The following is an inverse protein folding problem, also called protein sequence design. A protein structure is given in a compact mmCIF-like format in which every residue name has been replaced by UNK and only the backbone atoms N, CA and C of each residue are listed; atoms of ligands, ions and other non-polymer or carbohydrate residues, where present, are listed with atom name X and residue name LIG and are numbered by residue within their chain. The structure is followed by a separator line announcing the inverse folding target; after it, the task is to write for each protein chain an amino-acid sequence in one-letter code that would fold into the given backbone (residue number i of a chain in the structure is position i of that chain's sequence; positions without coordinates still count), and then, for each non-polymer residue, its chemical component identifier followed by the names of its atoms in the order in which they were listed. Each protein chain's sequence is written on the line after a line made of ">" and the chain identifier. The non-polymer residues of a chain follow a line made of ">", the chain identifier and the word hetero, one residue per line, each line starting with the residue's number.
data_IF_771784711182
#
_entry.id   IF_771784711182
#
_cell.length_a   1.000
_cell.length_b   1.000
_cell.length_c   1.000
_cell.angle_alpha   90.00
_cell.angle_beta   90.00
_cell.angle_gamma   90.00
#
_symmetry.space_group_name_H-M   'P 1'
#
loop_
_entity.id
_entity.type
_entity.pdbx_description
1 polymer ?
#
# COMPACT_ATOMS: atom_id res chain seq x y z
N UNK A 1 10.25 15.18 18.60
CA UNK A 1 9.65 14.43 17.62
C UNK A 1 10.82 13.56 17.13
N UNK A 2 11.52 13.83 15.92
CA UNK A 2 12.63 13.36 14.93
C UNK A 2 13.50 12.76 16.01
N UNK A 3 14.22 13.33 17.02
CA UNK A 3 15.42 13.15 17.33
C UNK A 3 15.45 11.72 18.58
N UNK A 4 13.60 12.55 18.75
CA UNK A 4 13.31 10.91 19.97
C UNK A 4 12.67 9.61 19.09
N UNK A 5 11.94 9.99 17.85
CA UNK A 5 11.76 8.52 17.31
C UNK A 5 13.03 7.77 16.93
N UNK A 6 14.05 8.80 16.54
CA UNK A 6 15.46 7.98 15.95
C UNK A 6 16.59 7.24 17.11
N UNK A 7 16.38 8.41 18.51
CA UNK A 7 16.49 7.28 19.46
C UNK A 7 15.94 6.72 20.15
N UNK A 8 14.51 6.48 20.12
CA UNK A 8 13.97 5.05 20.39
C UNK A 8 14.59 4.30 19.36
N UNK A 9 14.61 4.31 17.98
CA UNK A 9 14.52 3.35 17.13
C UNK A 9 15.99 2.87 17.22
N UNK A 10 17.28 3.64 17.23
CA UNK A 10 18.63 3.43 18.15
C UNK A 10 18.67 2.27 19.09
N UNK A 11 17.60 2.48 20.01
CA UNK A 11 17.62 1.81 21.70
C UNK A 11 16.82 0.82 21.60
N UNK A 12 15.88 0.34 20.44
CA UNK A 12 15.12 -1.02 20.39
C UNK A 12 15.21 -1.37 19.86
N UNK A 13 15.54 -1.23 18.22
CA UNK A 13 16.24 -1.79 16.80
C UNK A 13 17.76 -2.63 17.22
N UNK A 14 17.56 -3.79 16.54
CA UNK A 14 18.48 -4.52 16.11
C UNK A 14 19.68 -3.88 15.48
N UNK A 15 20.88 -3.97 15.50
CA UNK A 15 21.94 -2.61 14.51
C UNK A 15 21.63 -3.21 12.97
N UNK A 16 21.82 -4.47 12.58
CA UNK A 16 21.86 -5.28 11.17
C UNK A 16 20.13 -4.63 11.01
N UNK A 17 19.71 -5.16 11.35
CA UNK A 17 18.23 -4.45 11.07
C UNK A 17 17.97 -2.42 10.66
N UNK A 18 18.75 -2.17 11.75
CA UNK A 18 19.19 -0.63 11.73
C UNK A 18 19.62 -0.36 10.30
N UNK A 19 20.92 -0.90 9.92
CA UNK A 19 21.77 -1.25 8.97
C UNK A 19 21.48 -1.46 7.46
N UNK A 20 20.76 -2.28 7.46
CA UNK A 20 20.44 -2.81 6.69
C UNK A 20 19.20 -1.65 5.90
N UNK A 21 18.04 -1.42 6.76
CA UNK A 21 16.99 -0.26 6.28
C UNK A 21 17.44 0.91 6.12
N UNK A 22 18.33 1.43 7.07
CA UNK A 22 19.43 2.90 6.13
C UNK A 22 19.79 2.37 4.69
N UNK A 23 20.52 1.71 4.30
CA UNK A 23 21.03 1.54 3.21
C UNK A 23 20.33 0.67 2.06
N UNK A 24 19.33 -0.52 2.83
CA UNK A 24 18.41 -1.01 1.12
C UNK A 24 17.24 0.04 1.22
N UNK A 25 16.37 0.28 2.19
CA UNK A 25 15.62 1.48 1.96
C UNK A 25 15.63 2.87 1.62
N UNK A 26 16.50 3.28 2.54
CA UNK A 26 17.20 4.27 2.55
C UNK A 26 17.64 5.41 1.38
N UNK A 27 18.96 4.80 1.39
CA UNK A 27 20.27 5.03 0.36
C UNK A 27 20.14 4.48 -1.01
N UNK A 28 19.17 2.98 -1.14
CA UNK A 28 19.01 2.64 -2.64
C UNK A 28 17.85 2.81 -3.44
N UNK A 29 17.13 3.14 -1.98
CA UNK A 29 15.45 3.40 -2.22
C UNK A 29 15.42 5.05 -2.76
N UNK A 30 16.15 5.52 -2.48
CA UNK A 30 16.11 7.39 -2.67
C UNK A 30 16.85 6.76 -4.45
N UNK A 31 18.20 6.11 -4.20
CA UNK A 31 18.47 6.22 -5.61
C UNK A 31 17.61 5.65 -6.66
N UNK A 32 16.81 4.67 -6.59
CA UNK A 32 15.76 4.27 -7.20
C UNK A 32 14.85 5.45 -7.91
N UNK A 33 14.13 6.43 -6.65
CA UNK A 33 13.23 7.16 -6.97
C UNK A 33 14.29 8.62 -8.00
N UNK A 34 15.73 8.64 -7.49
CA UNK A 34 16.10 9.65 -8.69
C UNK A 34 16.12 8.74 -10.25
N UNK A 35 16.60 7.64 -10.64
CA UNK A 35 16.09 6.94 -11.07
C UNK A 35 15.04 6.69 -12.06
N UNK A 36 14.08 6.47 -11.08
CA UNK A 36 12.80 6.73 -11.64
C UNK A 36 11.85 8.28 -12.51
N UNK A 37 12.48 9.50 -11.92
CA UNK A 37 13.01 10.79 -12.21
C UNK A 37 13.30 10.70 -13.52
N UNK A 38 14.17 10.21 -13.63
CA UNK A 38 15.69 10.38 -14.67
C UNK A 38 14.74 9.86 -16.28
N UNK A 39 14.37 8.70 -15.83
CA UNK A 39 13.02 8.04 -16.61
C UNK A 39 12.15 8.67 -17.52
N UNK A 40 11.12 8.86 -16.35
CA UNK A 40 10.01 9.93 -16.71
C UNK A 40 10.51 10.69 -17.75
N UNK A 41 11.72 11.70 -17.68
CA UNK A 41 12.21 12.88 -18.37
C UNK A 41 12.46 12.35 -20.02
N UNK A 42 12.41 10.74 -19.90
CA UNK A 42 12.55 10.12 -21.35
C UNK A 42 11.40 9.68 -21.82
N UNK A 43 10.16 9.97 -21.51
CA UNK A 43 9.15 9.54 -21.47
C UNK A 43 8.84 7.90 -20.89
N UNK A 44 9.91 7.31 -20.23
CA UNK A 44 10.04 5.80 -20.24
C UNK A 44 9.02 5.77 -18.46
N UNK A 45 8.88 4.89 -18.53
CA UNK A 45 8.22 4.32 -16.91
C UNK A 45 8.45 3.12 -16.22
N UNK A 46 8.90 3.01 -15.65
CA UNK A 46 9.22 1.76 -14.85
C UNK A 46 9.83 2.56 -13.18
N UNK A 47 7.88 1.50 -11.99
CA UNK A 47 8.25 1.95 -10.57
C UNK A 47 9.36 2.06 -10.07
N UNK A 48 10.18 2.74 -8.96
CA UNK A 48 10.91 2.57 -7.96
C UNK A 48 10.42 1.42 -6.99
N UNK A 49 9.19 1.09 -7.17
CA UNK A 49 8.68 0.48 -5.89
C UNK A 49 7.32 -0.86 -6.33
N UNK A 50 7.87 -2.12 -5.90
CA UNK A 50 6.84 -2.85 -6.40
C UNK A 50 6.04 -3.89 -5.43
N UNK A 51 4.84 -4.10 -5.79
CA UNK A 51 3.90 -4.69 -4.50
C UNK A 51 4.08 -6.02 -5.21
N UNK A 52 4.51 -6.95 -4.27
CA UNK A 52 3.88 -8.57 -4.73
C UNK A 52 3.09 -8.89 -4.41
N UNK A 53 2.00 -9.43 -4.19
CA UNK A 53 0.97 -10.77 -3.58
C UNK A 53 1.55 -12.16 -4.09
N UNK A 54 2.23 -12.66 -2.98
CA UNK A 54 3.27 -13.70 -3.47
C UNK A 54 2.24 -15.16 -3.71
N UNK A 55 0.82 -14.71 -2.75
CA UNK A 55 -0.25 -15.79 -2.54
C UNK A 55 -1.40 -15.49 -2.17
N UNK A 56 -2.45 -15.68 -3.00
CA UNK A 56 -4.10 -15.30 -2.89
C UNK A 56 -4.59 -15.94 -1.13
N UNK A 57 -4.18 -17.39 -0.35
CA UNK A 57 -4.80 -17.87 0.84
C UNK A 57 -4.76 -17.08 1.99
N UNK A 58 -5.43 -16.94 3.13
CA UNK A 58 -5.72 -16.21 4.03
C UNK A 58 -6.12 -17.01 4.71
N UNK A 59 -5.55 -17.12 6.65
CA UNK A 59 -6.30 -17.68 8.06
C UNK A 59 -7.63 -17.01 8.15
N UNK A 60 -8.09 -15.75 7.72
CA UNK A 60 -8.70 -14.69 8.03
C UNK A 60 -9.58 -14.57 7.17
N UNK A 61 -11.04 -14.05 7.49
CA UNK A 61 -11.92 -13.50 6.58
C UNK A 61 -12.51 -12.70 6.19
N UNK A 62 -11.68 -11.15 6.17
CA UNK A 62 -12.18 -9.93 6.79
C UNK A 62 -12.91 -9.56 5.82
N UNK A 63 -13.71 -8.94 6.61
CA UNK A 63 -15.30 -8.12 5.61
C UNK A 63 -14.82 -6.66 4.72
N UNK A 64 -15.07 -7.34 3.84
CA UNK A 64 -14.79 -6.21 2.48
C UNK A 64 -12.85 -6.28 2.12
N UNK A 65 -12.57 -8.01 2.33
CA UNK A 65 -11.59 -8.24 1.58
C UNK A 65 -11.52 -7.96 0.36
N UNK A 66 -10.51 -8.15 -0.86
CA UNK A 66 -10.67 -7.69 -2.33
C UNK A 66 -9.92 -8.96 -3.30
N UNK A 67 -9.11 -9.93 -1.80
CA UNK A 67 -8.65 -10.86 -2.59
C UNK A 67 -9.59 -12.37 -1.98
N UNK A 68 -9.42 -12.79 -3.09
CA UNK A 68 -10.16 -14.36 -3.14
C UNK A 68 -9.13 -14.95 -2.09
N UNK A 69 -9.51 -15.42 -1.23
CA UNK A 69 -8.62 -16.32 0.50
C UNK A 69 -8.78 -17.59 0.28
N UNK A 70 -9.72 -17.88 -0.57
CA UNK A 70 -9.89 -19.38 -0.29
C UNK A 70 -9.16 -20.37 -1.01
N UNK A 71 -8.59 -19.96 -2.09
CA UNK A 71 -7.95 -20.20 -2.85
C UNK A 71 -6.38 -20.30 -2.46
N UNK A 72 -5.79 -21.21 -3.75
CA UNK A 72 -4.04 -21.77 -3.50
C UNK A 72 -3.38 -21.21 -4.51
N UNK A 73 -3.72 -20.10 -5.33
CA UNK A 73 -2.43 -19.59 -5.91
C UNK A 73 -1.52 -19.05 -5.04
N UNK A 74 -0.10 -19.00 -5.91
CA UNK A 74 0.97 -18.92 -5.06
C UNK A 74 2.07 -18.24 -6.36
N UNK A 75 3.04 -17.52 -6.04
CA UNK A 75 4.34 -17.75 -7.47
C UNK A 75 5.27 -18.37 -6.72
N UNK A 76 5.74 -19.40 -7.41
CA UNK A 76 6.70 -20.28 -7.19
C UNK A 76 7.85 -19.23 -6.79
N UNK A 77 9.26 -19.43 -5.79
CA UNK A 77 10.37 -19.18 -5.07
C UNK A 77 11.06 -18.86 -6.65
N UNK A 78 11.25 -19.63 -7.56
CA UNK A 78 12.46 -19.26 -8.76
C UNK A 78 12.16 -17.82 -9.63
N UNK A 79 10.42 -18.02 -9.89
CA UNK A 79 9.80 -16.82 -10.52
C UNK A 79 10.16 -15.83 -10.05
N UNK A 80 9.91 -15.64 -8.66
CA UNK A 80 9.96 -14.56 -7.61
C UNK A 80 11.33 -14.28 -7.85
N UNK A 81 12.41 -15.02 -7.56
CA UNK A 81 13.71 -14.56 -7.45
C UNK A 81 14.05 -13.88 -9.09
N UNK A 82 13.83 -14.40 -9.95
CA UNK A 82 14.02 -13.82 -11.60
C UNK A 82 13.31 -12.66 -11.42
N UNK A 83 12.00 -12.17 -10.77
CA UNK A 83 11.18 -11.09 -11.12
C UNK A 83 12.11 -10.28 -10.28
N UNK A 84 12.29 -9.87 -8.90
CA UNK A 84 13.57 -9.49 -8.17
C UNK A 84 14.37 -8.88 -8.41
N UNK A 85 15.35 -10.00 -9.33
CA UNK A 85 16.82 -10.06 -9.63
C UNK A 85 16.69 -9.01 -11.21
N UNK A 86 15.89 -9.09 -12.06
CA UNK A 86 15.46 -7.93 -13.12
C UNK A 86 15.14 -6.69 -12.60
N UNK A 87 14.11 -6.71 -11.75
CA UNK A 87 13.68 -5.24 -11.27
C UNK A 87 14.91 -4.74 -10.34
N UNK A 88 15.94 -5.16 -10.10
CA UNK A 88 17.20 -4.90 -9.02
C UNK A 88 17.99 -4.13 -10.15
N UNK A 89 18.26 -5.07 -10.56
CA UNK A 89 19.07 -4.37 -12.17
C UNK A 89 18.49 -3.59 -12.69
N UNK A 90 17.28 -2.53 -12.48
CA UNK A 90 17.05 -1.90 -13.14
C UNK A 90 16.43 -0.39 -12.12
N UNK A 91 17.01 -1.14 -10.79
CA UNK A 91 17.66 -0.10 -9.96
C UNK A 91 16.24 -0.05 -8.68
N UNK A 92 15.40 -0.91 -8.70
CA UNK A 92 14.54 -1.22 -7.55
C UNK A 92 15.39 -1.57 -6.07
N UNK A 93 14.71 -1.23 -5.30
CA UNK A 93 15.47 -1.65 -3.96
C UNK A 93 14.82 -2.14 -3.07
N UNK A 94 13.39 -2.16 -3.05
CA UNK A 94 11.97 -2.13 -2.03
C UNK A 94 11.24 -2.59 -2.93
N UNK A 95 10.72 -3.17 -2.21
CA UNK A 95 9.36 -4.35 -2.12
C UNK A 95 8.05 -4.61 -1.43
N UNK A 96 7.40 -4.27 -1.80
CA UNK A 96 5.87 -4.76 -0.84
C UNK A 96 5.24 -6.17 -0.66
N UNK A 97 5.92 -6.85 0.18
CA UNK A 97 4.85 -8.22 -0.29
C UNK A 97 3.97 -8.38 0.94
N UNK A 98 2.75 -8.62 -0.26
CA UNK A 98 1.59 -9.00 -0.12
C UNK A 98 0.62 -10.19 -0.32
N UNK A 99 -0.35 -10.37 0.17
CA UNK A 99 -1.16 -11.55 -0.68
C UNK A 99 -2.35 -12.07 -0.19
N UNK A 100 -2.98 -12.97 0.57
CA UNK A 100 -3.50 -13.33 1.73
C UNK A 100 -3.22 -12.80 2.98
N UNK A 101 -2.24 -14.52 3.19
CA UNK A 101 -1.08 -13.84 4.30
C UNK A 101 -0.28 -14.28 4.01
N UNK A 102 0.90 -13.56 3.66
CA UNK A 102 2.49 -13.56 3.25
C UNK A 102 2.94 -14.87 4.23
N UNK A 103 2.86 -15.09 4.97
CA UNK A 103 3.55 -16.04 5.81
C UNK A 103 2.69 -17.40 5.84
N UNK A 104 2.30 -17.59 5.36
CA UNK A 104 1.67 -18.76 4.81
C UNK A 104 2.31 -19.49 3.86
N UNK A 105 3.11 -18.48 3.04
CA UNK A 105 4.23 -18.71 1.97
C UNK A 105 5.17 -20.02 2.90
N UNK A 106 5.16 -21.05 2.47
CA UNK A 106 6.64 -21.61 3.04
C UNK A 106 8.08 -21.40 2.61
N UNK A 107 8.14 -20.52 1.27
CA UNK A 107 9.41 -20.11 1.02
C UNK A 107 9.80 -18.65 1.50
N UNK A 108 8.42 -18.02 1.89
CA UNK A 108 8.97 -16.36 2.24
C UNK A 108 10.44 -16.22 2.89
N UNK A 109 10.51 -17.10 3.78
CA UNK A 109 12.04 -16.09 4.53
C UNK A 109 13.37 -16.45 3.28
N UNK A 110 13.39 -17.99 2.94
CA UNK A 110 14.23 -18.05 1.43
C UNK A 110 13.97 -17.18 0.66
N UNK A 111 13.04 -16.34 0.40
CA UNK A 111 13.14 -15.66 -0.67
C UNK A 111 13.93 -14.10 0.20
N UNK A 112 13.69 -13.44 1.00
CA UNK A 112 13.75 -12.80 2.18
C UNK A 112 15.32 -13.13 1.79
N UNK A 113 15.83 -13.99 2.36
CA UNK A 113 17.31 -14.14 2.83
C UNK A 113 18.02 -14.00 1.02
N UNK A 114 17.28 -14.85 -0.35
CA UNK A 114 18.15 -14.81 -0.95
C UNK A 114 18.36 -13.05 -1.65
N UNK A 115 17.72 -12.27 -1.45
CA UNK A 115 18.07 -10.62 -1.55
C UNK A 115 18.63 -10.02 -0.40
N UNK A 116 19.45 -9.94 -0.06
CA UNK A 116 20.35 -9.25 1.34
C UNK A 116 20.13 -7.85 0.55
N UNK A 117 20.28 -7.42 -0.76
CA UNK A 117 20.46 -6.01 -1.05
C UNK A 117 19.25 -4.87 -1.40
N UNK A 118 18.13 -6.03 -1.15
CA UNK A 118 16.61 -5.29 -0.94
C UNK A 118 16.20 -5.17 0.03
N UNK A 119 15.08 -4.55 0.06
CA UNK A 119 14.13 -4.12 1.56
C UNK A 119 12.93 -4.47 1.08
N UNK A 120 12.03 -5.69 2.11
CA UNK A 120 11.20 -5.86 2.00
C UNK A 120 10.39 -5.31 3.32
N UNK A 121 9.13 -4.58 2.96
CA UNK A 121 8.26 -4.09 3.33
C UNK A 121 6.86 -5.25 3.58
N UNK A 122 6.65 -6.09 4.80
CA UNK A 122 5.75 -7.35 4.57
C UNK A 122 4.24 -7.14 5.21
N UNK A 123 3.13 -7.24 4.16
CA UNK A 123 1.98 -6.88 4.89
C UNK A 123 1.63 -7.85 5.63
N UNK A 124 1.24 -8.29 6.37
CA UNK A 124 0.76 -9.14 7.54
C UNK A 124 -0.32 -9.19 8.61
N UNK A 125 -1.26 -10.18 8.72
CA UNK A 125 -1.61 -10.02 10.08
C UNK A 125 -1.06 -10.68 11.42
N UNK A 126 -0.23 -10.47 11.40
CA UNK A 126 0.85 -11.41 12.25
C UNK A 126 0.63 -12.75 13.01
N UNK A 127 -0.17 -13.34 13.08
CA UNK A 127 -0.94 -14.49 13.46
C UNK A 127 0.57 -15.79 13.30
N UNK A 128 1.06 -15.30 12.12
CA UNK A 128 1.89 -16.67 11.97
C UNK A 128 3.63 -16.67 12.23
N UNK A 129 3.40 -15.25 12.63
CA UNK A 129 4.98 -14.87 13.29
C UNK A 129 5.08 -15.11 14.62
N UNK A 130 5.43 -16.45 14.79
CA UNK A 130 6.45 -17.24 15.84
C UNK A 130 7.67 -16.27 16.51
N UNK A 131 8.04 -16.91 17.47
CA UNK A 131 9.34 -16.56 18.03
C UNK A 131 10.51 -17.40 16.73
N UNK A 132 10.42 -17.88 16.85
CA UNK A 132 11.58 -18.59 15.48
C UNK A 132 11.52 -18.07 14.35
N UNK A 133 9.87 -17.58 13.69
CA UNK A 133 10.11 -16.60 12.59
C UNK A 133 11.10 -15.25 12.44
N UNK A 134 10.49 -14.74 13.67
CA UNK A 134 11.01 -13.44 14.59
C UNK A 134 12.09 -13.25 14.79
N UNK A 135 13.31 -14.28 15.04
CA UNK A 135 14.32 -14.68 15.13
C UNK A 135 15.48 -14.64 14.16
N UNK A 136 14.51 -15.56 12.82
CA UNK A 136 14.99 -15.80 11.37
C UNK A 136 15.08 -14.11 10.89
N UNK A 137 13.78 -13.63 10.78
CA UNK A 137 13.38 -12.25 10.20
C UNK A 137 14.62 -11.34 10.69
N UNK A 138 15.17 -11.09 12.02
CA UNK A 138 16.41 -10.28 12.55
C UNK A 138 17.43 -10.98 11.83
N UNK A 139 17.69 -12.06 12.25
CA UNK A 139 18.55 -12.44 11.20
C UNK A 139 19.26 -11.81 9.61
N UNK A 140 18.18 -12.48 8.58
CA UNK A 140 17.73 -11.79 7.63
C UNK A 140 18.08 -9.82 7.77
N UNK A 141 17.46 -9.63 8.68
CA UNK A 141 17.60 -8.05 8.54
C UNK A 141 16.94 -7.51 7.62
N UNK A 142 16.43 -8.14 6.51
CA UNK A 142 16.22 -6.83 5.22
C UNK A 142 14.42 -6.77 5.16
N UNK A 143 14.23 -6.61 6.23
CA UNK A 143 12.82 -6.79 5.97
C UNK A 143 11.76 -6.05 7.02
N UNK A 144 10.45 -5.60 7.11
CA UNK A 144 9.87 -4.83 7.82
C UNK A 144 8.24 -5.34 7.92
N UNK A 145 7.94 -5.92 9.15
CA UNK A 145 6.79 -6.58 8.96
C UNK A 145 5.31 -4.89 9.80
N UNK A 146 4.68 -5.06 8.31
CA UNK A 146 3.74 -4.25 8.59
C UNK A 146 2.14 -4.88 9.05
N UNK A 147 2.02 -5.45 10.44
CA UNK A 147 1.37 -5.74 11.04
C UNK A 147 0.10 -5.15 11.28
N UNK A 148 -1.20 -5.83 10.64
CA UNK A 148 -2.53 -5.02 10.33
C UNK A 148 -3.48 -5.13 11.47
N UNK A 149 -3.54 -4.09 12.20
CA UNK A 149 -4.82 -4.27 13.29
C UNK A 149 -5.80 -3.07 13.09
N UNK A 150 -6.88 -3.20 13.01
CA UNK A 150 -8.29 -3.21 12.65
C UNK A 150 -9.66 -2.38 13.61
N UNK A 151 -9.10 -2.74 14.86
CA UNK A 151 -9.48 -2.19 15.86
C UNK A 151 -9.57 -2.97 17.32
N UNK A 152 -10.16 -2.11 18.19
CA UNK A 152 -9.88 -3.39 19.85
C UNK A 152 -10.78 -4.65 19.66
N UNK A 153 -10.78 -5.50 20.23
CA UNK A 153 -11.34 -6.48 20.83
C UNK A 153 -12.19 -7.37 19.82
N UNK A 154 -13.39 -6.77 20.16
CA UNK A 154 -15.06 -6.98 19.65
C UNK A 154 -14.51 -6.70 17.70
N UNK A 155 -13.64 -5.28 17.71
CA UNK A 155 -13.81 -4.63 16.64
C UNK A 155 -12.85 -5.35 15.05
N UNK A 156 -12.10 -5.92 15.82
CA UNK A 156 -10.60 -6.34 15.56
C UNK A 156 -11.62 -7.85 14.86
N UNK A 157 -12.07 -8.53 15.99
CA UNK A 157 -12.91 -9.65 15.57
C UNK A 157 -13.99 -9.74 14.53
N UNK A 158 -14.76 -8.47 14.52
CA UNK A 158 -15.81 -8.26 13.71
C UNK A 158 -15.50 -8.37 11.83
N UNK A 159 -14.16 -7.04 12.21
CA UNK A 159 -13.59 -6.52 11.01
C UNK A 159 -12.91 -8.06 10.02
N UNK A 160 -11.81 -8.90 10.80
CA UNK A 160 -11.30 -9.67 10.59
C UNK A 160 -11.85 -11.14 10.43
N UNK A 161 -13.12 -11.17 10.76
CA UNK A 161 -14.46 -11.93 10.54
C UNK A 161 -13.44 -13.91 11.32
N UNK A 162 -13.10 -13.55 12.60
CA UNK A 162 -12.36 -14.58 13.34
C UNK A 162 -12.21 -13.94 15.01
N UNK A 163 -12.26 -15.46 15.57
CA UNK A 163 -12.07 -14.61 17.36
C UNK A 163 -10.48 -14.86 17.59
N UNK A 164 -10.55 -13.65 18.81
CA UNK A 164 -9.68 -13.72 19.48
C UNK A 164 -8.28 -13.10 18.74
N UNK A 165 -8.26 -12.18 17.11
CA UNK A 165 -7.74 -11.67 16.56
C UNK A 165 -6.44 -10.50 16.91
N UNK A 166 -7.21 -9.97 17.68
CA UNK A 166 -6.37 -8.91 18.16
C UNK A 166 -5.31 -9.39 19.06
N UNK A 167 -5.44 -10.55 20.13
CA UNK A 167 -4.52 -10.57 21.13
C UNK A 167 -3.65 -12.30 20.06
N UNK A 168 -3.97 -12.26 19.25
CA UNK A 168 -3.27 -13.03 17.85
C UNK A 168 -2.00 -12.72 16.98
N UNK A 169 -3.29 -11.66 16.70
CA UNK A 169 -2.37 -10.16 15.95
C UNK A 169 -1.15 -9.33 16.77
N UNK A 170 -1.11 -9.39 18.17
CA UNK A 170 -0.17 -8.81 19.21
C UNK A 170 0.62 -9.78 19.47
N UNK A 171 0.56 -11.20 19.71
CA UNK A 171 1.50 -11.61 19.79
C UNK A 171 2.46 -12.00 19.21
N UNK A 172 2.55 -11.48 17.41
CA UNK A 172 3.40 -11.71 16.87
C UNK A 172 3.82 -9.99 16.54
N UNK A 173 3.23 -9.03 16.88
CA UNK A 173 3.43 -7.80 17.20
C UNK A 173 4.86 -7.98 18.16
N UNK A 174 4.73 -8.54 19.42
CA UNK A 174 5.36 -8.36 20.12
C UNK A 174 6.48 -9.50 20.39
N UNK A 175 6.55 -10.62 19.46
CA UNK A 175 7.24 -11.35 18.80
C UNK A 175 8.71 -10.24 17.90
N UNK A 176 7.92 -9.43 17.19
CA UNK A 176 8.63 -8.13 16.39
C UNK A 176 9.86 -7.61 17.23
N UNK A 177 8.90 -7.27 17.60
CA UNK A 177 9.21 -6.07 18.82
C UNK A 177 10.36 -6.32 19.78
N UNK A 178 10.10 -7.54 19.96
CA UNK A 178 11.56 -8.31 21.34
C UNK A 178 12.66 -8.80 20.66
N UNK A 179 12.71 -8.78 19.59
CA UNK A 179 13.90 -9.36 18.13
C UNK A 179 14.61 -8.12 17.79
N UNK A 180 14.27 -7.04 17.96
CA UNK A 180 14.66 -5.88 17.52
C UNK A 180 13.98 -5.76 16.22
N UNK A 181 13.17 -6.17 15.67
CA UNK A 181 12.98 -5.90 13.91
C UNK A 181 11.82 -4.39 13.99
N UNK A 182 12.80 -4.38 12.80
CA UNK A 182 11.82 -2.66 12.61
C UNK A 182 10.25 -2.87 12.09
N UNK A 183 9.08 -2.44 12.89
CA UNK A 183 7.96 -3.46 12.88
C UNK A 183 7.32 -2.07 13.00
N UNK A 184 5.83 -1.95 12.16
CA UNK A 184 5.04 -0.72 11.82
C UNK A 184 3.54 -1.71 11.85
N UNK A 185 2.76 -0.89 12.43
CA UNK A 185 0.72 -1.19 12.63
C UNK A 185 0.34 -0.54 11.25
N UNK A 186 -0.50 -1.26 10.31
CA UNK A 186 -1.18 -0.66 9.59
C UNK A 186 -2.76 -0.69 9.98
N UNK A 187 -3.74 0.00 9.69
CA UNK A 187 -4.76 0.33 9.91
C UNK A 187 -5.49 0.37 8.58
N UNK A 188 -7.00 0.00 8.59
CA UNK A 188 -7.89 0.09 7.34
C UNK A 188 -8.71 0.46 8.14
N UNK A 189 -8.38 2.19 7.86
CA UNK A 189 -9.74 3.21 8.69
C UNK A 189 -11.02 3.23 7.93
N UNK A 190 -12.02 3.01 8.94
CA UNK A 190 -13.50 2.87 8.25
C UNK A 190 -14.40 3.10 9.63
N UNK A 191 -15.69 3.31 9.36
CA UNK A 191 -16.50 4.16 10.31
C UNK A 191 -16.31 2.99 11.76
N UNK A 192 -16.30 1.65 11.57
CA UNK A 192 -16.74 0.87 12.76
C UNK A 192 -14.84 1.22 13.64
N UNK A 193 -14.24 1.58 12.99
CA UNK A 193 -13.03 1.71 13.88
C UNK A 193 -12.00 3.02 13.98
N UNK A 194 -12.70 4.26 13.44
CA UNK A 194 -12.00 5.75 13.27
C UNK A 194 -12.27 5.71 14.49
N UNK A 195 -13.13 6.12 15.52
CA UNK A 195 -13.42 6.36 17.23
C UNK A 195 -12.21 5.80 17.90
N UNK A 196 -11.83 4.60 17.76
CA UNK A 196 -11.08 3.41 18.57
C UNK A 196 -9.04 3.87 17.96
N UNK A 197 -9.15 3.79 16.54
CA UNK A 197 -8.07 3.93 16.25
C UNK A 197 -7.37 5.20 15.62
N UNK A 198 -8.12 6.37 15.41
CA UNK A 198 -7.85 7.44 15.27
C UNK A 198 -7.76 8.83 16.74
N UNK A 199 -6.83 7.85 17.62
CA UNK A 199 -6.74 8.70 18.89
C UNK A 199 -5.28 8.90 18.92
N UNK A 200 -4.76 10.27 19.71
CA UNK A 200 -3.82 10.04 20.14
C UNK A 200 -3.02 8.48 21.65
N UNK A 201 -3.94 8.35 22.23
CA UNK A 201 -4.14 7.44 23.16
C UNK A 201 -3.59 5.84 22.60
N UNK A 202 -3.92 5.79 21.81
CA UNK A 202 -3.96 4.54 20.57
C UNK A 202 -2.07 4.55 20.00
N UNK A 203 -1.85 5.98 19.18
CA UNK A 203 -0.42 5.85 19.04
C UNK A 203 0.43 5.70 20.14
N UNK A 204 0.08 6.30 21.55
CA UNK A 204 1.16 6.58 22.61
C UNK A 204 1.29 4.64 22.98
N UNK A 205 0.31 4.16 23.10
CA UNK A 205 -0.06 2.77 23.51
C UNK A 205 0.98 1.53 22.24
N UNK A 206 1.20 2.16 21.03
CA UNK A 206 1.85 1.84 19.93
C UNK A 206 3.08 2.01 20.37
N UNK A 207 3.80 3.72 20.67
CA UNK A 207 4.66 4.05 20.60
C UNK A 207 5.41 3.50 22.34
N UNK A 208 4.70 3.14 23.02
CA UNK A 208 5.04 2.20 24.53
C UNK A 208 5.53 1.13 24.25
N UNK A 209 4.83 0.08 23.50
CA UNK A 209 4.82 -0.93 23.08
C UNK A 209 6.82 -1.63 22.57
N UNK A 210 6.56 0.14 21.33
CA UNK A 210 8.00 -0.28 20.70
C UNK A 210 7.85 0.08 19.09
N UNK A 211 6.48 0.08 18.77
CA UNK A 211 6.19 0.37 17.01
C UNK A 211 7.01 1.74 16.54
N UNK A 212 7.68 1.40 15.43
CA UNK A 212 8.42 2.37 15.02
C UNK A 212 7.97 3.10 14.02
N UNK A 213 6.72 2.58 13.52
CA UNK A 213 5.66 3.44 12.31
C UNK A 213 4.43 2.77 12.39
N UNK A 214 3.16 3.29 11.72
CA UNK A 214 2.07 3.24 11.65
C UNK A 214 1.39 4.06 10.16
N UNK A 215 0.87 2.69 9.51
CA UNK A 215 -0.07 3.27 8.61
C UNK A 215 -1.32 3.55 8.76
N UNK A 216 -2.12 4.49 8.03
CA UNK A 216 -3.58 4.51 7.84
C UNK A 216 -4.23 4.55 6.61
N UNK A 217 -5.00 3.82 5.95
CA UNK A 217 -5.22 3.43 5.61
C UNK A 217 -6.13 3.45 5.14
N UNK A 218 -7.64 4.04 4.21
CA UNK A 218 -8.61 4.44 4.05
C UNK A 218 -9.61 3.12 3.56
N UNK A 219 -10.09 2.48 4.33
CA UNK A 219 -11.07 0.99 3.94
C UNK A 219 -12.09 2.08 2.21
N UNK A 220 -11.62 1.36 1.31
CA UNK A 220 -12.49 1.08 -0.08
C UNK A 220 -13.45 0.29 -0.23
N UNK A 221 -14.77 0.32 -0.23
CA UNK A 221 -15.46 -0.85 -0.73
C UNK A 221 -15.25 -1.11 -2.15
N UNK A 222 -14.57 -2.40 -2.40
CA UNK A 222 -14.26 -3.24 -3.82
C UNK A 222 -14.16 -4.62 -3.38
N UNK A 223 -14.07 -5.33 -4.53
CA UNK A 223 -13.96 -6.63 -4.15
C UNK A 223 -15.59 -7.34 -4.29
N UNK A 224 -15.11 -8.81 -3.96
CA UNK A 224 -16.79 -9.37 -4.32
C UNK A 224 -17.75 -9.08 -3.10
N UNK A 225 -17.01 -8.96 -1.70
CA UNK A 225 -17.99 -8.86 -0.50
C UNK A 225 -17.67 -7.30 0.25
N UNK A 226 -17.82 -6.22 -0.84
CA UNK A 226 -17.66 -4.56 -0.39
C UNK A 226 -18.72 -4.63 0.66
N UNK A 227 -18.16 -3.98 1.74
CA UNK A 227 -19.26 -3.65 2.36
C UNK A 227 -18.93 -2.08 2.80
N UNK A 228 -20.15 -1.16 2.34
CA UNK A 228 -20.47 0.02 2.04
C UNK A 228 -20.50 0.87 3.24
N UNK A 229 -20.98 0.27 4.28
CA UNK A 229 -21.44 0.74 5.60
C UNK A 229 -19.83 1.21 6.21
N UNK A 230 -19.04 0.22 6.00
CA UNK A 230 -17.16 0.83 6.67
C UNK A 230 -16.87 1.99 5.92
N UNK A 231 -17.65 2.54 4.60
CA UNK A 231 -16.56 3.44 4.19
C UNK A 231 -17.10 4.33 4.63
N UNK A 232 -15.85 5.06 4.92
CA UNK A 232 -15.44 6.48 5.45
C UNK A 232 -16.59 7.61 4.82
N UNK A 233 -16.93 8.69 5.78
CA UNK A 233 -17.87 9.81 4.68
C UNK A 233 -16.90 10.76 4.52
N UNK A 234 -16.93 12.11 3.91
CA UNK A 234 -16.31 12.57 3.49
C UNK A 234 -15.46 13.38 4.50
N UNK A 235 -16.63 14.36 5.77
CA UNK A 235 -16.21 14.72 6.69
C UNK A 235 -15.00 13.99 7.77
N UNK A 236 -14.96 12.84 7.80
CA UNK A 236 -14.23 11.81 7.93
C UNK A 236 -13.08 11.23 7.49
N UNK A 237 -12.71 11.50 6.35
CA UNK A 237 -11.89 11.38 5.10
C UNK A 237 -10.82 12.76 5.75
N UNK A 238 -11.45 14.09 6.33
CA UNK A 238 -10.38 15.25 6.55
C UNK A 238 -9.93 14.84 7.93
N UNK A 239 -10.91 14.46 8.71
CA UNK A 239 -10.59 14.09 10.21
C UNK A 239 -9.14 13.05 9.88
N UNK A 240 -8.99 11.91 9.74
CA UNK A 240 -8.03 11.35 9.06
C UNK A 240 -6.93 11.84 9.01
N UNK A 241 -7.25 12.43 7.66
CA UNK A 241 -5.79 13.75 7.63
C UNK A 241 -5.06 14.83 8.02
N UNK A 242 -6.44 15.49 8.87
CA UNK A 242 -5.91 16.25 10.00
C UNK A 242 -4.79 15.56 10.75
N UNK A 243 -5.49 14.37 11.44
CA UNK A 243 -5.12 13.64 12.63
C UNK A 243 -3.86 12.73 12.32
N UNK A 244 -3.25 12.61 10.81
CA UNK A 244 -2.10 12.22 10.72
C UNK A 244 -1.49 12.99 10.50
N UNK A 245 -1.48 14.62 9.94
CA UNK A 245 -0.93 15.76 9.71
C UNK A 245 -0.09 16.22 11.27
N UNK A 246 -1.18 15.94 12.23
CA UNK A 246 -0.80 16.53 13.43
C UNK A 246 -0.12 15.50 14.81
N UNK A 247 -0.20 14.50 14.38
CA UNK A 247 0.04 13.43 15.17
C UNK A 247 1.77 13.20 14.71
N UNK A 248 1.89 13.11 13.35
CA UNK A 248 3.29 13.42 12.71
C UNK A 248 4.03 14.32 13.24
N UNK A 249 3.15 15.58 13.60
CA UNK A 249 4.43 16.51 14.11
C UNK A 249 4.67 16.57 15.95
N UNK A 250 3.39 15.60 16.30
CA UNK A 250 4.06 15.56 18.09
C UNK A 250 4.47 14.77 18.53
N UNK A 251 4.03 12.88 17.97
CA UNK A 251 4.71 11.69 18.62
C UNK A 251 5.41 11.52 17.78
N UNK A 252 6.87 11.11 18.70
CA UNK A 252 8.01 9.94 18.42
C UNK A 252 7.35 8.82 17.30
N UNK A 253 6.44 8.74 16.30
CA UNK A 253 6.36 7.62 15.56
C UNK A 253 6.20 7.88 14.13
N UNK A 254 7.26 7.28 13.31
CA UNK A 254 6.67 7.83 11.93
C UNK A 254 5.09 7.48 11.89
N UNK A 255 4.42 8.21 10.53
CA UNK A 255 3.11 8.12 10.45
C UNK A 255 3.31 8.23 9.14
N UNK A 256 2.38 6.71 8.06
CA UNK A 256 2.75 6.96 6.37
C UNK A 256 1.44 6.96 5.87
N UNK A 257 1.65 8.07 4.88
CA UNK A 257 0.00 8.25 4.30
C UNK A 257 0.96 8.18 2.67
N UNK A 258 0.46 7.18 1.82
CA UNK A 258 0.93 7.59 0.29
C UNK A 258 -0.43 8.02 -0.48
N UNK A 259 -1.16 8.93 -0.40
CA UNK A 259 -2.28 9.14 -0.95
C UNK A 259 -2.14 10.92 -1.25
N UNK A 260 -1.11 11.28 -0.86
CA UNK A 260 -0.96 12.75 -0.35
C UNK A 260 0.47 13.61 -0.75
N UNK A 261 0.50 14.56 -1.58
CA UNK A 261 1.45 15.22 -1.12
C UNK A 261 1.81 16.18 0.02
N UNK A 262 2.98 16.90 0.23
CA UNK A 262 3.68 17.88 1.05
C UNK A 262 2.28 18.84 1.06
N UNK A 263 1.59 19.53 -0.37
CA UNK A 263 0.63 20.22 -0.02
C UNK A 263 -0.47 20.34 0.60
N UNK A 264 -0.86 18.56 0.68
CA UNK A 264 -2.15 18.22 0.88
C UNK A 264 -2.85 17.55 -0.36
N UNK A 265 -2.78 17.77 -1.63
CA UNK A 265 -3.01 17.35 -2.59
C UNK A 265 -3.13 16.12 -2.93
N UNK A 266 -4.36 15.24 -2.94
CA UNK A 266 -4.28 14.30 -3.20
C UNK A 266 -3.70 13.41 -4.40
N UNK A 267 -3.09 12.12 -4.68
CA UNK A 267 -2.39 11.60 -5.53
C UNK A 267 -2.57 10.45 -5.44
N UNK A 268 -2.53 9.34 -6.36
CA UNK A 268 -2.85 7.89 -6.79
C UNK A 268 -1.01 7.30 -7.26
N UNK A 269 -0.69 6.32 -6.18
CA UNK A 269 0.55 5.52 -6.98
C UNK A 269 0.69 5.23 -8.45
N UNK A 270 -0.37 4.27 -8.40
CA UNK A 270 -0.76 3.93 -9.72
C UNK A 270 -0.27 5.26 -10.68
N UNK A 271 -1.07 6.05 -10.95
CA UNK A 271 -1.45 7.35 -12.05
C UNK A 271 0.07 8.18 -11.83
N UNK A 272 0.40 8.14 -10.59
CA UNK A 272 1.72 8.90 -10.96
C UNK A 272 3.15 7.85 -11.17
N UNK A 273 2.75 6.49 -11.43
CA UNK A 273 3.78 5.23 -12.11
C UNK A 273 4.52 4.90 -10.73
N UNK A 274 4.92 5.10 -9.71
CA UNK A 274 5.51 5.09 -8.74
C UNK A 274 5.39 3.81 -8.45
N UNK A 275 4.51 3.53 -8.28
CA UNK A 275 4.11 1.15 -8.09
C UNK A 275 2.95 1.19 -8.97
N UNK A 276 3.05 -0.33 -9.10
CA UNK A 276 2.10 -1.32 -9.58
C UNK A 276 1.95 -2.49 -9.18
N UNK A 277 1.46 -3.25 -9.36
CA UNK A 277 0.68 -4.58 -8.46
C UNK A 277 1.27 -6.08 -9.18
N UNK A 278 1.77 -6.75 -8.62
CA UNK A 278 1.71 -8.28 -9.23
C UNK A 278 0.94 -9.30 -8.12
N UNK A 279 -0.25 -10.04 -9.09
CA UNK A 279 -0.85 -10.70 -8.90
C UNK A 279 -0.57 -12.33 -7.95
N UNK A 280 -1.22 -12.60 -7.29
CA UNK A 280 -0.43 -14.60 -7.15
C UNK A 280 -0.55 -15.02 -8.09
N UNK A 281 -0.95 -14.63 -9.56
CA UNK A 281 -0.74 -15.53 -10.50
C UNK A 281 0.34 -15.16 -11.42
N UNK A 282 1.53 -13.85 -11.19
CA UNK A 282 2.18 -13.24 -11.85
C UNK A 282 1.58 -12.56 -13.04
N UNK A 283 0.23 -11.87 -12.25
CA UNK A 283 -0.70 -10.84 -13.20
C UNK A 283 0.26 -9.29 -12.61
N UNK A 284 0.57 -8.80 -13.85
CA UNK A 284 0.71 -7.19 -13.88
C UNK A 284 -0.51 -6.42 -14.18
N UNK A 285 -0.56 -5.97 -12.71
CA UNK A 285 -1.98 -5.20 -12.28
C UNK A 285 -2.05 -3.41 -12.09
N UNK A 286 -2.58 -2.67 -12.49
CA UNK A 286 -2.14 -1.53 -12.34
C UNK A 286 -2.10 -0.88 -10.81
N UNK A 287 -3.20 -1.69 -9.72
CA UNK A 287 -3.12 -1.31 -8.65
C UNK A 287 -3.37 -2.89 -7.83
N UNK A 288 -3.00 -2.88 -6.93
CA UNK A 288 -4.03 -4.13 -5.81
C UNK A 288 -5.57 -3.64 -6.30
N UNK A 289 -6.44 -3.05 -6.37
CA UNK A 289 -7.74 -3.44 -6.11
C UNK A 289 -8.07 -3.35 -8.08
N UNK A 290 -7.23 -2.85 -8.92
CA UNK A 290 -7.66 -3.17 -10.36
C UNK A 290 -6.95 -4.91 -10.91
N UNK A 291 -7.91 -5.27 -10.96
CA UNK A 291 -7.76 -7.21 -10.75
C UNK A 291 -8.03 -7.90 -12.55
N UNK A 292 -7.42 -6.42 -12.78
CA UNK A 292 -7.28 -6.94 -14.91
C UNK A 292 -5.99 -6.47 -14.87
N UNK A 293 -5.15 -7.36 -15.79
CA UNK A 293 -4.21 -7.64 -16.62
C UNK A 293 -3.81 -7.93 -18.56
N UNK A 294 -2.92 -7.36 -18.72
CA UNK A 294 -2.48 -7.95 -20.09
C UNK A 294 -1.31 -8.38 -19.85
N UNK A 295 -0.65 -7.83 -19.09
CA UNK A 295 0.98 -8.43 -19.11
C UNK A 295 1.37 -9.46 -17.90
N UNK A 296 1.62 -10.47 -17.99
CA UNK A 296 2.94 -11.46 -16.52
C UNK A 296 4.37 -11.25 -16.43
N UNK A 297 4.82 -11.77 -15.29
CA UNK A 297 5.95 -11.91 -14.60
C UNK A 297 6.66 -12.97 -15.62
N UNK A 298 6.17 -13.42 -16.30
CA UNK A 298 6.62 -14.93 -16.99
C UNK A 298 6.85 -14.11 -18.65
N UNK A 299 6.96 -12.99 -18.96
CA UNK A 299 7.54 -12.65 -19.89
C UNK A 299 8.86 -12.70 -20.05
N UNK A 300 9.45 -13.02 -21.36
CA UNK A 300 10.73 -13.00 -21.54
C UNK A 300 11.49 -12.14 -21.74
N UNK A 301 11.19 -11.29 -22.11
CA UNK A 301 11.47 -9.44 -21.77
C UNK A 301 11.89 -9.17 -20.46
N UNK A 302 11.34 -10.16 -19.30
CA UNK A 302 11.71 -9.47 -17.49
C UNK A 302 10.74 -8.25 -17.50
N UNK A 303 10.58 -8.00 -16.28
CA UNK A 303 9.73 -7.12 -15.63
C UNK A 303 9.87 -6.07 -15.52
N UNK A 304 10.92 -5.45 -16.26
CA UNK A 304 11.68 -3.74 -16.60
C UNK A 304 10.71 -3.84 -17.96
N UNK A 305 11.41 -4.48 -18.91
CA UNK A 305 10.84 -4.45 -20.60
C UNK A 305 9.18 -3.87 -20.62
N UNK A 306 8.63 -4.99 -19.57
CA UNK A 306 6.87 -5.41 -19.71
C UNK A 306 6.18 -4.75 -19.03
N UNK A 307 7.24 -4.39 -18.04
CA UNK A 307 5.81 -2.79 -17.55
C UNK A 307 6.36 -1.60 -17.82
N UNK A 308 7.57 -1.08 -18.41
CA UNK A 308 8.02 0.07 -19.38
C UNK A 308 7.56 0.07 -20.81
N UNK A 309 6.57 -0.97 -21.34
CA UNK A 309 6.66 -0.95 -22.86
C UNK A 309 4.97 -1.19 -22.73
N UNK A 310 4.57 -1.48 -21.66
CA UNK A 310 2.61 -2.27 -21.01
C UNK A 310 1.70 -0.95 -21.48
N UNK A 311 1.30 -0.71 -22.83
CA UNK A 311 0.20 0.34 -23.11
C UNK A 311 -0.83 0.30 -22.28
N UNK A 312 -1.19 -0.52 -21.74
CA UNK A 312 -2.09 -0.79 -20.71
C UNK A 312 -2.03 -0.43 -19.59
N UNK A 313 -1.15 -0.36 -18.84
CA UNK A 313 -0.21 0.27 -17.72
C UNK A 313 -0.23 2.18 -18.47
N UNK A 314 0.40 2.07 -19.10
CA UNK A 314 0.85 3.54 -19.39
C UNK A 314 -1.11 4.28 -19.95
N UNK A 315 -1.57 3.62 -20.64
CA UNK A 315 -3.11 4.05 -20.51
C UNK A 315 -3.94 4.65 -19.26
N UNK A 316 -4.03 3.49 -18.19
CA UNK A 316 -4.09 3.57 -17.20
C UNK A 316 -3.96 4.52 -16.45
N UNK A 317 -2.23 5.04 -16.67
CA UNK A 317 -2.10 6.22 -16.13
C UNK A 317 -2.39 7.46 -16.06
N UNK A 318 -2.02 7.63 -17.38
CA UNK A 318 -2.58 9.03 -17.87
C UNK A 318 -4.16 8.99 -18.36
N UNK A 319 -5.41 8.12 -18.20
CA UNK A 319 -6.24 8.40 -18.13
C UNK A 319 -7.39 8.50 -16.83
N UNK A 320 -6.53 8.33 -15.99
CA UNK A 320 -6.46 8.20 -14.41
C UNK A 320 -6.09 9.87 -14.00
N UNK A 321 -4.99 10.37 -14.28
CA UNK A 321 -4.66 11.11 -14.03
C UNK A 321 -5.51 12.44 -14.57
N UNK A 322 -6.22 12.61 -15.43
CA UNK A 322 -6.29 13.40 -16.46
C UNK A 322 -7.76 13.73 -16.17
N UNK A 323 -8.43 12.28 -14.91
CA UNK A 323 -10.23 12.40 -14.84
C UNK A 323 -10.02 12.16 -13.03
N UNK A 324 -9.28 12.04 -12.38
CA UNK A 324 -8.83 12.32 -11.22
C UNK A 324 -7.41 12.41 -10.47
N UNK A 325 -7.98 13.23 -9.25
CA UNK A 325 -6.33 12.87 -8.61
C UNK A 325 -6.47 11.71 -6.95
N UNK A 326 -7.62 11.18 -6.77
CA UNK A 326 -8.20 10.34 -5.87
C UNK A 326 -8.33 8.81 -6.51
N UNK A 327 -9.02 8.20 -6.14
CA UNK A 327 -9.19 6.38 -6.75
C UNK A 327 -9.84 6.60 -7.81
N UNK A 328 -9.65 6.43 -9.11
CA UNK A 328 -10.57 6.08 -10.39
C UNK A 328 -11.59 5.14 -10.44
N UNK A 329 -11.39 3.94 -9.57
CA UNK A 329 -12.22 2.48 -9.30
C UNK A 329 -12.97 3.37 -8.48
N UNK A 330 -13.37 4.51 -7.46
CA UNK A 330 -14.57 4.63 -6.79
C UNK A 330 -15.13 6.02 -7.68
N UNK A 331 -14.41 6.74 -8.05
CA UNK A 331 -15.02 7.74 -9.09
C UNK A 331 -15.34 7.56 -10.31
N UNK A 332 -14.43 7.13 -10.79
CA UNK A 332 -14.57 6.43 -12.42
C UNK A 332 -14.67 4.95 -12.70
N UNK A 333 -15.70 4.32 -12.12
CA UNK A 333 -15.78 2.97 -12.19
C UNK A 333 -15.87 2.45 -14.06
N UNK A 334 -16.78 3.81 -14.65
CA UNK A 334 -16.97 3.90 -16.07
C UNK A 334 -15.60 3.63 -16.92
N UNK A 335 -14.57 4.33 -16.73
CA UNK A 335 -13.27 4.91 -17.23
C UNK A 335 -12.47 3.26 -17.11
N UNK A 336 -12.31 2.97 -15.87
CA UNK A 336 -11.61 1.50 -16.14
C UNK A 336 -12.04 0.31 -16.79
N UNK A 337 -13.61 0.61 -16.85
CA UNK A 337 -13.99 -0.80 -17.72
C UNK A 337 -13.62 -0.55 -19.10
N UNK A 338 -13.67 0.92 -19.33
CA UNK A 338 -13.49 1.16 -20.78
C UNK A 338 -12.07 0.84 -21.14
N UNK A 339 -11.19 1.11 -20.10
CA UNK A 339 -9.32 0.99 -20.37
C UNK A 339 -9.23 -0.83 -20.86
N UNK A 340 -10.16 -1.85 -19.69
CA UNK A 340 -9.99 -3.03 -19.86
C UNK A 340 -10.75 -3.63 -20.66
N UNK A 341 -11.69 -3.24 -21.23
CA UNK A 341 -12.70 -3.54 -22.66
C UNK A 341 -11.33 -3.17 -23.92
N UNK A 342 -11.02 -1.76 -24.04
CA UNK A 342 -9.97 -1.23 -25.35
C UNK A 342 -8.83 -2.10 -25.26
N UNK A 343 -8.30 -3.08 -24.17
CA UNK A 343 -7.05 -3.28 -23.90
C UNK A 343 -6.84 -5.37 -24.23
N UNK A 344 -8.62 -5.33 -24.02
CA UNK A 344 -9.22 -6.89 -23.55
C UNK A 344 -8.24 -7.17 -22.41
N UNK A 345 -8.42 -6.82 -21.75
CA UNK A 345 -7.40 -7.17 -20.35
C UNK A 345 -8.32 -8.05 -19.73
N UNK A 346 -7.76 -9.18 -18.98
CA UNK A 346 -8.19 -10.26 -18.55
C UNK A 346 -8.49 -10.21 -17.25
N UNK A 347 -9.61 -10.77 -16.71
CA UNK A 347 -10.06 -10.77 -15.19
C UNK A 347 -9.10 -11.69 -14.33
N UNK A 348 -7.78 -11.26 -13.84
CA UNK A 348 -6.89 -12.08 -12.91
C UNK A 348 -7.42 -12.63 -11.47
N UNK A 349 -8.83 -12.33 -11.14
CA UNK A 349 -9.56 -12.90 -10.19
C UNK A 349 -10.01 -14.29 -10.26
N UNK A 350 -10.09 -15.16 -9.24
CA UNK A 350 -10.21 -16.55 -9.59
C UNK A 350 -11.39 -16.45 -9.40
N UNK A 351 -12.29 -16.09 -9.61
CA UNK A 351 -14.35 -16.08 -9.25
C UNK A 351 -14.60 -15.35 -10.33
N UNK A 352 -13.76 -15.12 -11.01
CA UNK A 352 -13.97 -14.79 -12.45
C UNK A 352 -15.43 -13.31 -12.71
N UNK A 353 -15.84 -12.52 -12.21
CA UNK A 353 -16.52 -11.64 -11.71
C UNK A 353 -16.41 -9.95 -12.05
N UNK A 354 -15.21 -10.05 -11.93
CA UNK A 354 -14.27 -8.68 -11.59
C UNK A 354 -15.34 -7.40 -12.31
N UNK A 355 -15.43 -7.74 -13.86
CA UNK A 355 -15.80 -6.67 -14.54
C UNK A 355 -17.81 -6.60 -14.35
N UNK A 356 -18.05 -7.28 -13.68
CA UNK A 356 -19.53 -7.46 -13.35
C UNK A 356 -19.49 -6.57 -12.20
N UNK A 357 -18.87 -7.15 -10.95
CA UNK A 357 -18.53 -5.91 -9.55
C UNK A 357 -18.26 -4.56 -9.98
N UNK A 358 -17.14 -4.30 -11.20
CA UNK A 358 -17.34 -2.73 -11.40
C UNK A 358 -18.69 -2.26 -12.20
N UNK A 359 -19.29 -3.13 -13.36
CA UNK A 359 -20.29 -2.67 -13.74
C UNK A 359 -21.66 -2.32 -12.34
N UNK A 360 -21.67 -3.01 -11.05
CA UNK A 360 -22.80 -2.92 -9.99
C UNK A 360 -22.09 -1.66 -9.44
N UNK A 361 -20.90 -0.82 -9.73
CA UNK A 361 -20.45 -0.07 -8.67
C UNK A 361 -20.65 1.29 -9.44
N UNK A 362 -21.54 2.16 -7.92
CA UNK A 362 -21.70 3.27 -7.80
C UNK A 362 -21.03 4.38 -7.59
N UNK A 363 -20.42 5.16 -8.41
CA UNK A 363 -20.12 5.90 -8.75
C UNK A 363 -19.39 6.82 -7.22
N UNK A 364 -18.31 7.51 -6.58
CA UNK A 364 -18.28 7.88 -5.13
C UNK A 364 -17.10 8.60 -4.97
N UNK A 365 -16.84 9.49 -3.72
CA UNK A 365 -16.39 10.52 -3.86
C UNK A 365 -15.17 9.28 -3.13
N UNK A 366 -13.41 9.75 -3.42
CA UNK A 366 -12.10 9.09 -2.49
C UNK A 366 -11.95 9.91 -1.87
N UNK A 367 -10.12 9.93 -2.13
CA UNK A 367 -9.10 10.75 -0.97
C UNK A 367 -9.27 12.19 -1.18
N UNK A 368 -10.00 12.19 -2.96
CA UNK A 368 -10.07 13.52 -3.39
C UNK A 368 -10.69 14.74 -3.20
N UNK A 369 -10.61 15.58 -2.33
CA UNK A 369 -11.58 16.21 -1.92
C UNK A 369 -11.11 18.00 -2.17
N UNK A 370 -11.84 18.39 -3.28
CA UNK A 370 -10.99 19.44 -3.46
C UNK A 370 -11.53 20.64 -2.59
N UNK A 371 -10.70 21.44 -1.99
CA UNK A 371 -10.81 22.56 -1.44
C UNK A 371 -10.89 22.45 0.15
N UNK A 372 -10.38 20.77 0.15
CA UNK A 372 -10.62 20.56 2.06
C UNK A 372 -9.31 19.75 1.93
N UNK A 373 -8.00 20.14 1.32
CA UNK A 373 -6.72 20.14 1.45
C UNK A 373 -5.89 20.53 2.53
N UNK A 374 -5.22 19.40 3.40
CA UNK A 374 -4.32 19.84 4.31
C UNK A 374 -3.03 19.62 4.16
N UNK A 375 -2.15 20.40 4.25
CA UNK A 375 -0.82 20.28 3.99
C UNK A 375 0.00 19.20 5.09
N UNK A 376 1.25 19.37 4.94
CA UNK A 376 2.24 18.62 6.04
C UNK A 376 1.99 19.52 6.74
N UNK A 377 2.08 19.71 8.24
CA UNK A 377 2.38 20.69 9.54
C UNK A 377 3.82 20.57 9.70
N UNK A 378 4.78 19.19 9.48
CA UNK A 378 6.46 19.29 9.73
C UNK A 378 7.13 19.06 8.73
N UNK A 379 8.00 20.19 8.67
CA UNK A 379 8.83 20.63 7.38
C UNK A 379 9.70 19.57 6.83
N UNK A 380 9.81 18.95 7.62
CA UNK A 380 10.45 17.09 6.78
C UNK A 380 9.87 16.40 6.32
N UNK A 381 8.53 16.55 6.58
CA UNK A 381 7.58 15.61 5.99
C UNK A 381 7.46 16.43 5.00
N UNK A 382 6.86 17.60 4.69
CA UNK A 382 6.37 18.49 3.67
C UNK A 382 7.67 18.54 2.44
N UNK A 383 9.15 18.00 3.05
CA UNK A 383 10.59 18.43 2.47
C UNK A 383 10.85 16.85 1.76
N UNK A 384 10.18 15.80 2.48
CA UNK A 384 10.70 14.15 2.08
C UNK A 384 9.64 14.21 0.77
N UNK A 385 8.02 14.86 1.32
CA UNK A 385 7.06 14.33 0.39
C UNK A 385 7.28 15.55 -1.18
N UNK A 386 8.35 16.53 -0.99
CA UNK A 386 8.18 17.39 -2.16
C UNK A 386 9.27 16.58 -2.88
N UNK A 387 9.82 16.09 -2.86
CA UNK A 387 11.61 15.45 -3.33
C UNK A 387 11.08 13.88 -4.14
N UNK A 388 10.69 13.35 -2.58
CA UNK A 388 10.75 11.67 -3.60
C UNK A 388 9.43 10.81 -3.08
N UNK A 389 8.12 11.97 -2.55
CA UNK A 389 6.86 11.43 -2.31
C UNK A 389 6.17 12.28 -3.08
N UNK A 390 5.96 12.85 -4.05
CA UNK A 390 4.93 13.67 -4.52
C UNK A 390 4.20 13.26 -5.83
N UNK A 391 3.68 14.15 -7.00
CA UNK A 391 3.26 13.48 -8.01
C UNK A 391 4.01 13.14 -8.69
N UNK A 392 5.35 13.21 -9.00
CA UNK A 392 6.20 13.79 -9.96
C UNK A 392 5.70 13.97 -11.39
N UNK A 393 5.05 15.35 -11.41
CA UNK A 393 4.12 15.77 -12.63
C UNK A 393 2.82 15.13 -13.23
N UNK A 394 2.89 13.82 -12.97
CA UNK A 394 1.88 13.16 -13.32
C UNK A 394 0.51 13.69 -13.41
N UNK A 395 0.23 14.75 -13.06
CA UNK A 395 -1.27 15.80 -13.07
C UNK A 395 -0.66 17.22 -13.95
N UNK A 396 0.67 17.41 -14.06
CA UNK A 396 1.18 18.67 -15.13
C UNK A 396 0.06 19.13 -15.70
N UNK A 397 0.00 17.83 -17.04
CA UNK A 397 -0.50 17.79 -18.68
C UNK A 397 -2.43 18.09 -18.36
N UNK A 398 -2.53 16.88 -17.23
CA UNK A 398 -3.70 17.08 -17.01
C UNK A 398 -4.05 18.28 -16.13
N UNK A 399 -4.67 19.92 -16.64
CA UNK A 399 -4.75 20.93 -16.26
C UNK A 399 -6.25 20.09 -15.69
N UNK A 400 -6.14 20.27 -14.45
CA UNK A 400 -7.35 19.75 -13.77
C UNK A 400 -8.26 20.41 -14.19
N UNK A 401 -9.32 19.68 -15.20
CA UNK A 401 -10.05 20.28 -16.08
C UNK A 401 -11.25 20.45 -14.97
N UNK A 402 -12.06 21.60 -14.84
CA UNK A 402 -13.29 22.42 -14.43
C UNK A 402 -13.87 21.06 -14.17
N UNK A 403 -14.27 20.01 -15.10
CA UNK A 403 -14.51 18.96 -15.10
C UNK A 403 -14.70 17.77 -14.76
N UNK A 404 -13.06 17.60 -14.30
CA UNK A 404 -12.92 16.76 -12.95
C UNK A 404 -12.98 17.22 -11.60
N UNK A 405 -12.75 17.76 -11.38
CA UNK A 405 -13.02 19.11 -9.82
C UNK A 405 -14.33 19.18 -9.94
N UNK A 406 -15.43 19.59 -10.54
CA UNK A 406 -16.37 19.26 -10.61
C UNK A 406 -17.02 18.17 -10.70
N UNK A 407 -16.67 16.91 -11.68
CA UNK A 407 -17.60 15.47 -10.77
C UNK A 407 -16.76 15.42 -9.23
N UNK A 408 -16.17 15.14 -8.83
CA UNK A 408 -15.45 15.19 -7.57
C UNK A 408 -16.61 15.76 -6.36
N UNK A 409 -16.48 17.42 -6.78
CA UNK A 409 -17.66 17.66 -5.80
C UNK A 409 -18.86 17.43 -6.11
N UNK A 410 -19.40 17.12 -7.37
CA UNK A 410 -20.92 16.22 -7.32
C UNK A 410 -20.94 14.85 -6.56
N UNK A 411 -19.91 13.93 -6.24
CA UNK A 411 -19.53 13.18 -5.82
C UNK A 411 -19.90 13.07 -4.10
N UNK A 412 -19.60 14.35 -3.74
CA UNK A 412 -18.91 14.85 -2.06
C UNK A 412 -20.53 15.21 -1.84
N UNK A 413 -20.99 15.85 -2.37
CA UNK A 413 -22.84 16.27 -2.69
C UNK A 413 -23.00 15.00 -2.12
N UNK A 414 -23.28 14.14 -3.43
CA UNK A 414 -24.21 12.97 -3.19
C UNK A 414 -23.60 11.93 -1.44
N UNK A 415 -22.60 11.93 -1.56
CA UNK A 415 -21.49 11.56 -0.23
C UNK A 415 -21.89 12.15 1.18
N UNK A 416 -22.62 13.28 1.12
CA UNK A 416 -22.85 14.22 2.28
C UNK A 416 -24.26 13.62 2.53
N UNK A 417 -25.07 13.67 1.89
CA UNK A 417 -26.79 13.28 1.81
C UNK A 417 -25.99 12.13 1.83
#
# INVERSE_FOLDING_TARGET
>A
MLPALALRTLRSADKRCIAKFVWNFGVKGMLSVERFKRRLKRGETFPPFLYLSIINSCNLRCQGCWVDVEEKDSIDLATLNRTIEDAQAHGNSFFGILGGEPFMHPELLDLLAAHPDCYFQIFTNGQFITEKVAKRLREIGNCTPLISIEGREVVSDERRGKKDVLNKTLRGLDHCLKEGILTGVATSVCQTNIEELLTEEWLQHLIKRGVHYAWYHTYRPVGPKMNMALALRPDQLVRVRRFVTDMRARLPIAIIDAYYDGEGQALCPMSTGVSHHIGPKGDIEPCPIIQFATDTIRDERGIYETMRDSAFLKDFRELSAEHTRGCVVLERPDLVKQLVVKHGARDTTVRGTALAELDAMTPRFSQWLPGEEIPEKHWMYRIAKKYWFSDFGAYRKAGHAQTAAAKAKELIATGRS
#
